data_IF_764431698873
#
_entry.id   IF_764431698873
#
_cell.length_a   1.000
_cell.length_b   1.000
_cell.length_c   1.000
_cell.angle_alpha   90.00
_cell.angle_beta   90.00
_cell.angle_gamma   90.00
#
_symmetry.space_group_name_H-M   'P 1'
#
loop_
_entity.id
_entity.type
_entity.pdbx_description
1 polymer ?
#
# COMPACT_ATOMS: atom_id res chain seq x y z
N UNK A 1 11.70 15.92 0.22
CA UNK A 1 11.07 15.54 0.83
C UNK A 1 9.70 16.15 0.43
N UNK A 2 9.48 17.40 0.59
CA UNK A 2 8.07 17.86 0.54
C UNK A 2 7.12 17.89 -1.10
N UNK A 3 8.29 17.62 -1.97
CA UNK A 3 8.32 17.58 -3.53
C UNK A 3 7.89 15.96 -3.59
N UNK A 4 8.14 14.80 -3.12
CA UNK A 4 7.99 13.58 -2.80
C UNK A 4 6.48 13.11 -2.52
N UNK A 5 5.95 13.89 -0.92
CA UNK A 5 4.51 13.55 -0.93
C UNK A 5 3.59 14.23 -1.82
N UNK A 6 3.88 15.19 -2.41
CA UNK A 6 3.12 15.90 -3.71
C UNK A 6 2.82 14.77 -4.68
N UNK A 7 4.08 14.11 -5.16
CA UNK A 7 4.03 13.10 -6.34
C UNK A 7 3.20 12.04 -5.79
N UNK A 8 2.90 11.53 -4.59
CA UNK A 8 2.29 10.38 -4.15
C UNK A 8 1.13 10.65 -4.10
N UNK A 9 0.55 12.20 -3.48
CA UNK A 9 -0.68 12.64 -3.45
C UNK A 9 -1.70 12.96 -4.96
N UNK A 10 -0.81 13.16 -5.76
CA UNK A 10 -0.86 13.52 -7.38
C UNK A 10 -0.82 12.21 -7.91
N UNK A 11 -0.77 10.93 -7.39
CA UNK A 11 -0.71 9.68 -8.30
C UNK A 11 -1.89 8.86 -7.65
N UNK A 12 -1.83 9.38 -5.98
CA UNK A 12 -3.16 8.57 -5.26
C UNK A 12 -4.70 9.60 -6.04
N UNK A 13 -4.25 10.85 -6.31
CA UNK A 13 -6.03 11.78 -6.97
C UNK A 13 -6.13 11.23 -8.35
N UNK A 14 -5.16 10.80 -9.36
CA UNK A 14 -4.85 10.08 -10.04
C UNK A 14 -5.91 8.89 -10.17
N UNK A 15 -5.43 7.75 -9.25
CA UNK A 15 -6.02 6.63 -9.24
C UNK A 15 -7.58 6.76 -7.81
N UNK A 16 -7.98 8.14 -7.95
CA UNK A 16 -9.24 8.19 -7.21
C UNK A 16 -9.26 7.74 -5.69
N UNK A 17 -7.83 7.69 -5.19
CA UNK A 17 -7.68 6.96 -3.69
C UNK A 17 -7.19 7.87 -2.75
N UNK A 18 -7.40 9.62 -3.30
CA UNK A 18 -6.78 10.88 -2.22
C UNK A 18 -8.28 10.84 -1.91
N UNK A 19 -8.06 10.96 -0.49
CA UNK A 19 -9.45 11.29 0.19
C UNK A 19 -9.43 12.08 1.60
N UNK A 20 -10.13 12.53 2.74
CA UNK A 20 -9.79 13.81 3.28
C UNK A 20 -9.14 12.71 4.48
N UNK A 21 -9.49 11.55 4.61
CA UNK A 21 -8.66 10.66 5.39
C UNK A 21 -7.32 10.09 5.19
N UNK A 22 -6.78 10.65 4.37
CA UNK A 22 -5.44 9.95 3.64
C UNK A 22 -4.02 10.57 4.47
N UNK A 23 -3.63 9.86 4.72
CA UNK A 23 -2.33 9.62 5.66
C UNK A 23 -0.82 8.98 4.98
N UNK A 24 -0.23 9.70 4.90
CA UNK A 24 1.47 9.46 3.65
C UNK A 24 2.50 9.33 4.94
N UNK A 25 3.05 8.03 5.21
CA UNK A 25 4.48 7.88 6.39
C UNK A 25 5.61 7.89 5.33
N UNK A 26 6.70 8.44 6.29
CA UNK A 26 7.63 8.60 5.11
C UNK A 26 8.89 8.50 6.62
N UNK A 27 9.63 7.50 6.57
CA UNK A 27 10.96 7.30 7.31
C UNK A 27 11.56 8.10 6.95
N UNK A 28 12.05 9.14 7.35
CA UNK A 28 13.66 9.70 7.64
C UNK A 28 14.97 8.92 8.55
N UNK A 29 15.79 9.86 8.29
CA UNK A 29 17.08 9.52 9.34
C UNK A 29 16.76 9.87 10.55
N UNK A 30 15.75 10.47 11.26
CA UNK A 30 15.35 11.14 12.63
C UNK A 30 14.14 10.45 12.98
N UNK A 31 13.15 9.55 12.21
CA UNK A 31 12.01 8.98 13.04
C UNK A 31 11.10 8.98 11.17
N UNK A 32 9.79 8.97 11.88
CA UNK A 32 8.96 8.72 10.93
C UNK A 32 7.97 10.46 10.74
N UNK A 33 7.96 10.52 9.58
CA UNK A 33 7.05 11.96 9.41
C UNK A 33 5.85 11.35 8.58
N UNK A 34 4.73 11.90 9.25
CA UNK A 34 3.38 12.11 8.66
C UNK A 34 2.67 13.12 7.92
N UNK A 35 2.30 13.24 6.49
CA UNK A 35 1.58 13.93 6.14
C UNK A 35 0.35 13.63 5.68
N UNK A 36 -0.92 14.38 5.83
CA UNK A 36 -2.33 14.43 5.57
C UNK A 36 -2.49 14.84 4.10
N UNK A 37 -3.75 14.33 3.60
CA UNK A 37 -3.93 14.54 2.20
C UNK A 37 -3.91 16.16 1.30
N UNK A 38 -3.31 17.22 2.10
CA UNK A 38 -2.98 18.50 1.93
C UNK A 38 -1.87 18.44 1.65
N UNK A 39 -0.64 17.51 2.13
CA UNK A 39 0.70 17.69 2.10
C UNK A 39 1.38 18.26 3.59
N UNK A 40 0.47 18.06 4.33
CA UNK A 40 0.94 18.98 5.77
C UNK A 40 1.52 17.68 6.61
N UNK A 41 2.52 18.60 7.03
CA UNK A 41 2.86 17.54 8.23
C UNK A 41 1.95 17.49 9.71
N UNK A 42 1.67 16.14 9.87
CA UNK A 42 0.70 16.02 11.23
C UNK A 42 0.86 15.00 12.17
N UNK A 43 0.46 14.81 13.32
CA UNK A 43 0.93 13.41 14.46
C UNK A 43 0.17 12.56 14.10
N UNK A 44 0.35 11.28 14.30
CA UNK A 44 -0.47 9.93 14.00
C UNK A 44 0.39 8.80 14.57
N UNK A 45 -0.66 7.76 15.71
CA UNK A 45 0.42 6.88 15.81
C UNK A 45 0.17 5.66 15.15
N UNK A 46 -1.06 5.82 13.96
CA UNK A 46 -1.04 4.94 13.48
C UNK A 46 -0.01 3.78 12.87
N UNK A 47 1.14 4.77 12.15
CA UNK A 47 1.89 4.03 11.90
C UNK A 47 3.16 3.62 12.99
N UNK A 48 3.12 3.64 14.05
CA UNK A 48 3.83 3.33 14.99
C UNK A 48 4.93 2.32 14.92
N UNK A 49 4.22 0.79 14.77
CA UNK A 49 4.83 -0.47 14.74
C UNK A 49 5.70 -0.63 13.15
N UNK A 50 5.47 0.19 11.72
CA UNK A 50 5.43 0.16 10.53
C UNK A 50 7.09 -0.49 10.85
N UNK A 51 8.08 -0.84 10.31
CA UNK A 51 9.25 -0.99 9.67
C UNK A 51 9.45 -0.56 8.19
N UNK A 52 8.39 -0.30 7.49
CA UNK A 52 8.89 0.02 6.57
C UNK A 52 8.98 1.54 5.73
N UNK A 53 10.13 2.02 4.94
CA UNK A 53 10.41 3.09 4.64
C UNK A 53 9.32 4.32 4.55
N UNK A 54 7.90 3.47 3.63
CA UNK A 54 6.85 4.26 3.94
C UNK A 54 5.43 3.19 3.60
N UNK A 55 4.83 4.54 4.34
CA UNK A 55 3.09 3.36 4.23
C UNK A 55 2.26 4.79 3.76
N UNK A 56 1.06 3.81 3.70
CA UNK A 56 -0.22 4.80 3.55
C UNK A 56 -1.21 4.66 4.05
N UNK A 57 -2.04 5.18 4.35
CA UNK A 57 -3.73 5.03 5.04
C UNK A 57 -4.55 5.82 3.98
N UNK A 58 -5.32 4.99 3.86
CA UNK A 58 -6.32 5.59 2.67
C UNK A 58 -7.80 4.60 2.54
N UNK A 59 -8.94 5.46 1.74
CA UNK A 59 -9.91 4.72 1.78
C UNK A 59 -10.55 5.07 0.42
N UNK A 60 -10.50 3.63 -0.28
CA UNK A 60 -10.87 4.15 -1.78
C UNK A 60 -12.57 3.54 -1.67
N UNK A 61 -13.42 3.52 -2.64
CA UNK A 61 -14.87 2.93 -2.91
C UNK A 61 -15.21 1.73 -2.24
N UNK A 62 -14.37 0.75 -3.19
CA UNK A 62 -14.18 -0.62 -2.85
C UNK A 62 -13.94 -0.93 -1.46
N UNK A 63 -12.36 -0.60 -1.27
CA UNK A 63 -12.13 -1.00 0.04
C UNK A 63 -12.54 -0.52 1.19
N UNK A 64 -13.64 1.06 1.43
CA UNK A 64 -14.58 1.14 2.27
C UNK A 64 -15.84 -0.09 2.60
N UNK A 65 -16.26 -0.42 1.42
CA UNK A 65 -17.12 -1.50 1.53
C UNK A 65 -16.70 -2.83 2.31
N UNK A 66 -15.80 -3.31 1.17
CA UNK A 66 -15.06 -4.46 2.02
C UNK A 66 -14.58 -4.52 2.94
N UNK A 67 -13.88 -3.19 4.14
CA UNK A 67 -13.51 -3.27 4.80
C UNK A 67 -14.87 -3.82 5.89
N UNK A 68 -15.89 -3.52 5.93
CA UNK A 68 -17.34 -3.79 7.08
C UNK A 68 -17.40 -5.34 7.04
N UNK A 69 -16.65 -6.02 6.01
CA UNK A 69 -17.06 -7.45 6.45
C UNK A 69 -16.53 -8.01 6.73
N UNK A 70 -15.15 -7.04 7.61
CA UNK A 70 -14.40 -7.92 8.43
C UNK A 70 -13.47 -9.24 8.08
N UNK A 71 -13.42 -9.50 6.49
CA UNK A 71 -12.76 -10.57 5.63
C UNK A 71 -11.34 -9.66 5.07
N UNK A 72 -10.59 -10.78 4.63
CA UNK A 72 -8.95 -10.58 4.53
C UNK A 72 -9.58 -11.06 2.96
N UNK A 73 -8.79 -9.72 1.76
CA UNK A 73 -8.72 -10.07 0.34
C UNK A 73 -7.72 -11.00 0.07
N UNK A 74 -8.01 -11.99 -0.24
CA UNK A 74 -6.99 -12.75 -1.17
C UNK A 74 -6.80 -13.13 -2.40
N UNK A 75 -5.28 -12.96 -2.97
CA UNK A 75 -4.53 -13.37 -4.05
C UNK A 75 -5.19 -13.55 -4.97
N UNK A 76 -5.46 -12.87 -6.17
CA UNK A 76 -6.57 -13.63 -7.39
C UNK A 76 -5.17 -13.55 -8.46
N UNK A 77 -4.29 -12.84 -8.75
CA UNK A 77 -3.24 -12.92 -9.54
C UNK A 77 -2.36 -12.84 -9.15
N UNK A 78 -1.25 -12.98 -10.50
CA UNK A 78 0.46 -13.05 -9.45
C UNK A 78 0.45 -11.40 -8.86
N UNK A 79 0.21 -10.38 -9.46
CA UNK A 79 0.39 -8.84 -8.83
C UNK A 79 0.39 -9.04 -7.61
N UNK A 80 -1.11 -9.36 -7.07
CA UNK A 80 -1.45 -9.45 -5.95
C UNK A 80 -0.45 -10.49 -5.13
N UNK A 81 -0.14 -11.37 -5.41
CA UNK A 81 0.48 -12.45 -4.81
C UNK A 81 1.89 -11.82 -4.63
N UNK A 82 2.84 -11.21 -5.83
CA UNK A 82 3.86 -10.71 -5.56
C UNK A 82 3.72 -9.41 -4.76
N UNK A 83 2.89 -8.52 -4.71
CA UNK A 83 2.77 -7.40 -3.98
C UNK A 83 2.96 -7.47 -2.32
N UNK A 84 1.53 -8.27 -2.08
CA UNK A 84 0.84 -8.81 -0.64
C UNK A 84 0.90 -10.45 0.29
N UNK A 85 1.67 -11.04 -0.79
CA UNK A 85 1.51 -12.46 -0.75
C UNK A 85 -0.03 -13.49 -0.81
N UNK A 86 -0.33 -14.48 -0.34
CA UNK A 86 -1.30 -15.04 -0.49
C UNK A 86 -2.61 -14.51 -0.02
N UNK A 87 -2.64 -13.19 0.97
CA UNK A 87 -3.58 -12.19 1.86
C UNK A 87 -3.42 -11.57 2.45
N UNK A 88 -4.61 -9.95 2.10
CA UNK A 88 -4.65 -9.08 3.21
C UNK A 88 -5.25 -9.33 3.89
N UNK A 89 -4.79 -9.31 5.31
CA UNK A 89 -5.27 -9.23 6.64
C UNK A 89 -6.11 -7.81 6.85
N UNK A 90 -7.54 -8.14 7.55
CA UNK A 90 -8.59 -7.18 7.96
C UNK A 90 -8.36 -7.45 9.49
N UNK A 91 -7.61 -5.96 10.25
CA UNK A 91 -7.48 -6.06 11.23
C UNK A 91 -8.75 -5.30 12.38
N UNK A 92 -9.05 -5.91 13.25
CA UNK A 92 -9.65 -5.26 14.29
C UNK A 92 -9.45 -4.25 15.36
N UNK A 93 -9.04 -3.04 15.79
CA UNK A 93 -8.91 -2.30 16.52
C UNK A 93 -7.21 -2.74 16.88
N UNK A 94 -6.59 -3.28 16.14
CA UNK A 94 -4.85 -3.94 16.14
C UNK A 94 -3.59 -3.04 15.06
N UNK A 95 -2.89 -2.02 15.85
CA UNK A 95 -1.78 -1.42 15.82
C UNK A 95 -1.19 -2.18 14.03
N UNK A 96 -1.12 -1.68 13.16
CA UNK A 96 -0.64 -2.47 11.89
C UNK A 96 0.45 -2.46 12.03
N UNK A 97 1.13 -3.24 11.63
CA UNK A 97 2.62 -3.88 11.04
C UNK A 97 3.42 -3.87 9.63
N UNK A 98 2.62 -4.45 8.65
CA UNK A 98 2.35 -4.14 7.29
C UNK A 98 1.20 -3.71 6.72
N UNK A 99 1.02 -3.95 5.32
CA UNK A 99 -0.30 -4.05 4.68
C UNK A 99 -1.32 -4.76 5.42
N UNK A 100 -2.31 -4.22 5.42
CA UNK A 100 -3.77 -4.81 5.93
C UNK A 100 -4.81 -3.65 5.70
N UNK A 101 -6.13 -4.72 5.89
CA UNK A 101 -7.13 -3.45 5.84
C UNK A 101 -7.39 -3.42 6.88
N UNK A 102 -8.38 -2.25 7.23
CA UNK A 102 -8.78 -1.57 8.83
C UNK A 102 -10.45 -1.76 9.03
N UNK A 103 -10.90 -2.41 9.88
CA UNK A 103 -12.46 -2.65 9.73
C UNK A 103 -13.14 -1.26 10.28
N UNK A 104 -13.80 -1.24 9.13
CA UNK A 104 -14.50 0.10 9.20
C UNK A 104 -14.04 2.00 8.44
N UNK A 105 -13.01 1.43 8.25
CA UNK A 105 -12.04 2.59 8.28
C UNK A 105 -10.96 2.91 6.85
N UNK A 106 -10.83 1.56 6.71
CA UNK A 106 -10.44 1.85 4.96
C UNK A 106 -8.54 0.56 4.98
N UNK A 107 -7.79 0.87 4.14
CA UNK A 107 -6.87 0.13 4.36
C UNK A 107 -5.10 0.99 4.47
N UNK A 108 -4.31 0.09 5.10
CA UNK A 108 -3.02 0.24 5.11
C UNK A 108 -2.32 -0.29 4.42
N UNK A 109 -1.34 0.04 3.25
CA UNK A 109 -0.33 -0.10 2.53
C UNK A 109 1.54 0.08 3.10
N UNK A 110 2.23 -0.58 2.86
CA UNK A 110 3.33 -0.24 2.90
C UNK A 110 4.37 -0.32 1.67
N UNK A 111 5.10 0.53 1.62
CA UNK A 111 6.22 -0.03 0.29
C UNK A 111 7.41 0.65 0.90
N UNK A 112 8.93 0.29 -0.41
CA UNK A 112 10.25 0.08 0.28
C UNK A 112 10.67 1.78 -1.13
N UNK A 113 9.90 2.65 -1.62
CA UNK A 113 9.98 3.30 -2.05
C UNK A 113 8.14 3.95 -2.85
N UNK A 114 8.25 5.30 -3.10
CA UNK A 114 6.61 6.06 -3.43
C UNK A 114 5.85 4.93 -4.46
N UNK A 115 6.83 4.76 -5.82
CA UNK A 115 6.09 4.26 -6.75
C UNK A 115 5.60 2.72 -6.47
N UNK A 116 6.23 1.88 -5.47
CA UNK A 116 5.69 0.47 -4.81
C UNK A 116 4.55 0.37 -4.12
N UNK A 117 4.24 2.39 -3.34
CA UNK A 117 3.76 2.49 -2.21
C UNK A 117 1.86 2.56 -3.14
N UNK A 118 2.43 3.93 -4.23
CA UNK A 118 1.39 3.77 -5.15
C UNK A 118 0.80 2.71 -5.71
N UNK A 119 1.35 2.38 -6.24
CA UNK A 119 0.84 0.69 -7.08
C UNK A 119 0.33 -0.34 -6.38
N UNK A 120 0.80 -0.41 -4.74
CA UNK A 120 0.33 -1.57 -3.43
C UNK A 120 -1.34 -0.89 -3.48
N UNK A 121 -1.26 0.77 -3.41
CA UNK A 121 -2.42 1.15 -2.91
C UNK A 121 -3.71 0.83 -3.81
N UNK A 122 -3.42 0.82 -5.41
CA UNK A 122 -4.31 0.74 -6.71
C UNK A 122 -4.92 -1.04 -6.71
N UNK A 123 -3.75 -1.79 -6.11
CA UNK A 123 -3.84 -3.18 -6.95
C UNK A 123 -4.82 -3.41 -5.50
N UNK A 124 -4.28 -2.69 -4.08
CA UNK A 124 -5.14 -3.53 -2.88
C UNK A 124 -6.54 -2.59 -3.24
N UNK A 125 -7.52 -2.07 -3.59
CA UNK A 125 -7.88 -1.26 -4.49
C UNK A 125 -8.88 -2.23 -5.48
N UNK A 126 -8.27 -2.58 -5.88
CA UNK A 126 -8.90 -3.68 -7.28
C UNK A 126 -8.92 -4.47 -6.00
N UNK A 127 -8.14 -5.35 -5.32
CA UNK A 127 -8.54 -6.45 -5.03
C UNK A 127 -9.78 -6.80 -4.21
N UNK A 128 -10.22 -5.60 -3.24
CA UNK A 128 -11.81 -4.99 -2.74
C UNK A 128 -12.46 -4.94 -4.11
N UNK A 129 -12.29 -4.72 -5.12
CA UNK A 129 -13.44 -4.36 -5.98
C UNK A 129 -13.68 -5.85 -6.67
N UNK A 130 -12.69 -6.67 -6.80
CA UNK A 130 -12.73 -7.89 -7.28
C UNK A 130 -13.63 -8.98 -6.26
N UNK A 131 -13.33 -8.55 -5.07
CA UNK A 131 -13.99 -9.04 -4.69
C UNK A 131 -16.10 -9.43 -3.88
N UNK A 132 -15.99 -7.61 -4.46
CA UNK A 132 -17.26 -7.04 -4.21
C UNK A 132 -17.94 -7.71 -5.21
N UNK A 133 -17.87 -6.91 -5.91
CA UNK A 133 -17.89 -7.70 -7.68
C UNK A 133 -18.04 -9.23 -8.17
N UNK A 134 -17.34 -9.35 -7.35
CA UNK A 134 -17.14 -11.29 -7.70
C UNK A 134 -19.03 -12.04 -7.12
N UNK A 135 -19.32 -11.27 -6.35
CA UNK A 135 -20.81 -11.69 -5.94
C UNK A 135 -21.60 -11.67 -6.57
N UNK A 136 -21.99 -10.70 -7.32
CA UNK A 136 -22.49 -10.81 -8.48
C UNK A 136 -22.51 -11.61 -9.81
N UNK A 137 -21.03 -12.43 -9.98
CA UNK A 137 -20.93 -12.50 -11.28
C UNK A 137 -20.24 -14.07 -10.65
N UNK A 138 -19.71 -15.14 -9.82
CA UNK A 138 -19.03 -15.93 -9.35
C UNK A 138 -18.32 -15.85 -8.78
N UNK A 139 -17.46 -16.85 -8.10
CA UNK A 139 -16.52 -17.34 -7.18
C UNK A 139 -15.30 -16.90 -7.44
N UNK A 140 -14.96 -16.17 -6.90
CA UNK A 140 -13.64 -15.93 -7.85
C UNK A 140 -12.14 -16.87 -7.18
N UNK A 141 -11.31 -17.20 -8.33
CA UNK A 141 -10.59 -18.50 -8.18
C UNK A 141 -9.13 -18.00 -7.62
N UNK A 142 -9.03 -18.27 -6.48
CA UNK A 142 -8.04 -17.57 -5.72
C UNK A 142 -6.85 -18.43 -6.24
N UNK A 143 -5.32 -17.64 -6.19
CA UNK A 143 -3.83 -18.66 -6.11
C UNK A 143 -3.80 -19.72 -5.02
N UNK A 144 -3.53 -20.48 -5.28
CA UNK A 144 -2.75 -21.41 -3.94
C UNK A 144 -1.69 -20.78 -3.85
N UNK A 145 -1.36 -20.89 -2.00
CA UNK A 145 -0.77 -20.22 -1.61
C UNK A 145 0.98 -20.58 -1.55
N UNK A 146 1.21 -21.73 -2.08
CA UNK A 146 2.21 -22.02 -2.98
C UNK A 146 2.63 -21.37 -3.79
N UNK A 147 2.48 -21.47 -4.28
CA UNK A 147 1.76 -20.51 -6.18
C UNK A 147 2.59 -18.67 -5.43
N UNK A 148 1.72 -17.97 -5.10
CA UNK A 148 1.76 -16.98 -3.32
C UNK A 148 3.10 -16.52 -3.42
N UNK A 149 3.94 -17.62 -2.41
CA UNK A 149 4.97 -17.61 -1.67
C UNK A 149 6.14 -17.55 -2.78
N UNK A 150 6.11 -18.34 -3.90
CA UNK A 150 6.88 -18.57 -5.59
C UNK A 150 6.91 -17.00 -5.83
N UNK A 151 5.95 -16.10 -5.97
CA UNK A 151 5.73 -14.93 -6.76
C UNK A 151 5.98 -14.03 -5.90
N UNK A 152 5.78 -14.41 -4.67
CA UNK A 152 6.70 -12.95 -3.69
C UNK A 152 8.06 -13.11 -3.25
N UNK A 153 8.66 -14.36 -3.85
CA UNK A 153 9.88 -14.75 -3.44
C UNK A 153 10.81 -13.52 -4.24
N UNK A 154 10.17 -14.61 -6.13
CA UNK A 154 10.70 -13.21 -6.96
C UNK A 154 10.65 -12.21 -7.17
N UNK A 155 9.77 -11.65 -6.74
CA UNK A 155 9.48 -10.42 -6.87
C UNK A 155 10.26 -9.53 -5.77
N UNK A 156 10.83 -9.99 -3.95
CA UNK A 156 11.80 -9.34 -3.38
C UNK A 156 12.78 -9.20 -3.74
N UNK A 157 13.23 -10.77 -4.58
CA UNK A 157 14.56 -10.77 -4.70
C UNK A 157 15.06 -10.26 -6.47
N UNK A 158 14.25 -10.37 -7.29
CA UNK A 158 14.34 -9.71 -8.65
C UNK A 158 14.22 -8.05 -9.03
N UNK A 159 12.78 -7.76 -9.03
CA UNK A 159 12.26 -6.90 -9.50
C UNK A 159 12.68 -5.89 -8.22
N UNK A 160 12.39 -5.71 -6.78
CA UNK A 160 11.97 -5.10 -6.19
C UNK A 160 13.84 -4.41 -6.23
N UNK A 161 14.21 -5.56 -6.04
CA UNK A 161 16.17 -4.97 -6.34
C UNK A 161 16.61 -3.85 -6.92
N UNK A 162 15.99 -4.33 -8.03
CA UNK A 162 16.24 -3.48 -8.93
C UNK A 162 15.53 -2.12 -9.36
N UNK A 163 14.51 -2.06 -8.93
CA UNK A 163 13.49 -0.90 -9.11
C UNK A 163 14.27 -0.20 -7.61
N UNK A 164 14.76 -0.61 -6.83
CA UNK A 164 14.87 -0.14 -5.44
C UNK A 164 16.59 0.73 -5.69
N UNK A 165 16.92 -0.28 -6.72
CA UNK A 165 18.65 0.18 -6.90
C UNK A 165 18.21 1.87 -8.20
N UNK A 166 17.52 1.57 -8.71
CA UNK A 166 16.97 2.35 -9.66
C UNK A 166 16.59 3.65 -8.82
N UNK A 167 16.11 3.82 -7.63
CA UNK A 167 15.21 4.53 -7.34
C UNK A 167 16.51 5.29 -6.12
N UNK A 168 17.44 4.75 -5.46
CA UNK A 168 18.51 4.89 -4.88
C UNK A 168 19.67 5.43 -5.73
N UNK A 169 19.42 5.28 -6.57
CA UNK A 169 20.83 5.72 -7.98
C UNK A 169 20.05 7.42 -8.08
N UNK A 170 18.72 7.47 -8.70
CA UNK A 170 18.08 8.46 -8.93
C UNK A 170 18.45 9.52 -8.23
N UNK A 171 17.69 9.14 -6.75
CA UNK A 171 17.82 9.68 -5.61
C UNK A 171 19.53 10.43 -5.60
N UNK A 172 20.46 9.94 -5.57
CA UNK A 172 21.54 10.25 -5.63
C UNK A 172 21.89 11.11 -6.60
N UNK A 173 21.70 11.00 -7.61
CA UNK A 173 21.93 12.20 -8.65
C UNK A 173 20.98 13.23 -8.19
N UNK A 174 19.70 13.32 -7.98
CA UNK A 174 18.98 14.25 -7.37
C UNK A 174 19.93 15.19 -6.08
N UNK A 175 20.30 14.31 -5.34
CA UNK A 175 21.00 14.95 -4.25
C UNK A 175 22.55 15.48 -4.53
N UNK A 176 23.20 15.17 -5.57
CA UNK A 176 24.23 15.79 -5.91
C UNK A 176 23.81 16.51 -6.94
N UNK A 177 22.91 17.26 -7.50
CA UNK A 177 22.97 18.21 -8.76
C UNK A 177 21.79 19.29 -7.92
N UNK A 178 22.27 19.24 -6.51
CA UNK A 178 21.47 20.32 -5.59
C UNK A 178 22.38 20.59 -4.81
#
# INVERSE_FOLDING_TARGET
MRSMVEEILKALKNANLLTEGTLVMIKGGFGKEVFNFAGEKVESNLFARIAAPFALFTSGKYSSEYCKMGRAAHAANDDAAMMFGSKVKCLKGKAPKTSCLLFNEGFLVVGRFPGELVAAAILLEKMCKAEILSKKIGKIRRLPAFLCAIERLAYLKIYSKKEKENYDQGRRVAEADN
#
